data_IF_738190659302
#
_entry.id   IF_738190659302
#
_cell.length_a   1.000
_cell.length_b   1.000
_cell.length_c   1.000
_cell.angle_alpha   90.00
_cell.angle_beta   90.00
_cell.angle_gamma   90.00
#
_symmetry.space_group_name_H-M   'P 1'
#
loop_
_entity.id
_entity.type
_entity.pdbx_description
1 polymer ?
#
# COMPACT_ATOMS: atom_id res chain seq x y z
N UNK A 1 -25.86 2.49 -11.67
CA UNK A 1 -25.07 2.18 -11.97
C UNK A 1 -24.21 4.03 -12.19
N UNK A 2 -23.67 4.19 -10.84
CA UNK A 2 -23.17 5.95 -10.96
C UNK A 2 -22.09 5.38 -11.50
N UNK A 3 -21.74 5.31 -13.10
CA UNK A 3 -20.41 5.36 -13.92
C UNK A 3 -20.64 6.99 -13.93
N UNK A 4 -19.44 7.43 -13.10
CA UNK A 4 -18.71 8.83 -13.08
C UNK A 4 -18.11 8.40 -14.35
N UNK A 5 -18.07 8.89 -15.68
CA UNK A 5 -18.19 8.56 -17.25
C UNK A 5 -16.11 8.57 -16.98
N UNK A 6 -15.20 8.80 -17.58
CA UNK A 6 -14.03 8.60 -17.83
C UNK A 6 -13.86 10.00 -17.41
N UNK A 7 -13.47 10.79 -16.67
CA UNK A 7 -13.12 12.31 -15.80
C UNK A 7 -11.71 12.43 -16.34
N UNK A 8 -10.81 13.39 -16.89
CA UNK A 8 -9.75 13.66 -17.17
C UNK A 8 -9.00 14.89 -16.03
N UNK A 9 -8.26 14.44 -14.87
CA UNK A 9 -7.33 14.81 -13.82
C UNK A 9 -6.34 14.78 -14.03
N UNK A 10 -6.02 15.00 -15.31
CA UNK A 10 -4.20 15.11 -15.66
C UNK A 10 -3.37 16.32 -14.63
N UNK A 11 -4.32 17.31 -14.47
CA UNK A 11 -3.72 18.00 -13.38
C UNK A 11 -3.69 18.53 -11.67
N UNK A 12 -2.98 18.50 -10.83
CA UNK A 12 -3.53 18.38 -9.52
C UNK A 12 -4.96 19.59 -8.99
N UNK A 13 -4.78 20.67 -10.32
CA UNK A 13 -5.95 21.31 -9.97
C UNK A 13 -7.26 21.24 -10.55
N UNK A 14 -7.25 20.31 -11.63
CA UNK A 14 -8.37 19.61 -11.61
C UNK A 14 -8.96 18.61 -11.11
N UNK A 15 -7.95 17.67 -10.78
CA UNK A 15 -8.11 16.86 -9.27
C UNK A 15 -8.65 17.43 -7.91
N UNK A 16 -8.17 18.56 -7.48
CA UNK A 16 -8.56 19.29 -6.51
C UNK A 16 -10.39 19.88 -6.48
N UNK A 17 -10.92 20.33 -8.06
CA UNK A 17 -11.79 20.84 -8.50
C UNK A 17 -12.91 19.78 -8.61
N UNK A 18 -12.61 18.61 -9.50
CA UNK A 18 -13.17 17.52 -9.52
C UNK A 18 -13.45 16.91 -7.46
N UNK A 19 -12.63 16.94 -6.72
CA UNK A 19 -12.61 16.31 -5.82
C UNK A 19 -13.97 17.14 -4.69
N UNK A 20 -13.65 18.73 -5.25
CA UNK A 20 -14.55 19.82 -4.40
C UNK A 20 -16.06 19.42 -5.02
N UNK A 21 -16.36 19.16 -6.26
CA UNK A 21 -17.65 19.22 -7.39
C UNK A 21 -18.14 18.08 -6.89
N UNK A 22 -17.44 16.56 -7.16
CA UNK A 22 -18.06 15.60 -7.00
C UNK A 22 -18.14 14.70 -5.81
N UNK A 23 -17.36 15.12 -5.05
CA UNK A 23 -16.63 13.55 -3.71
C UNK A 23 -17.70 14.73 -2.14
N UNK A 24 -18.46 14.47 -2.51
CA UNK A 24 -19.63 14.84 -1.15
C UNK A 24 -18.74 14.79 0.24
N UNK A 25 -18.79 15.61 1.10
CA UNK A 25 -18.44 15.80 2.35
C UNK A 25 -19.57 15.92 3.22
N UNK A 26 -19.59 15.30 4.43
CA UNK A 26 -20.76 15.16 4.92
C UNK A 26 -20.05 14.73 6.57
N UNK A 27 -20.14 16.05 7.22
CA UNK A 27 -20.08 16.98 8.48
C UNK A 27 -20.87 15.67 9.33
N UNK A 28 -19.49 14.85 9.85
CA UNK A 28 -20.42 13.48 10.65
C UNK A 28 -18.47 12.87 11.31
N UNK A 29 -18.81 12.76 12.41
CA UNK A 29 -17.99 11.24 13.02
C UNK A 29 -18.55 10.37 13.28
N UNK A 30 -17.93 9.32 12.85
CA UNK A 30 -17.84 7.68 13.14
C UNK A 30 -17.07 7.33 14.82
N UNK A 31 -18.38 6.74 15.34
CA UNK A 31 -17.29 6.64 16.99
C UNK A 31 -17.74 5.10 17.20
N UNK A 32 -16.77 4.88 17.51
CA UNK A 32 -15.99 2.79 16.96
C UNK A 32 -17.12 2.17 18.45
N UNK A 33 -17.53 3.11 19.30
CA UNK A 33 -19.03 2.26 19.57
C UNK A 33 -19.77 1.89 19.19
N UNK A 34 -20.25 2.66 18.59
CA UNK A 34 -21.90 2.70 17.18
C UNK A 34 -21.53 2.67 15.90
N UNK A 35 -20.59 2.11 15.80
CA UNK A 35 -19.98 1.63 14.40
C UNK A 35 -20.36 1.05 13.24
N UNK A 36 -21.77 0.69 13.50
CA UNK A 36 -22.49 0.36 12.62
C UNK A 36 -23.78 0.88 12.81
N UNK A 37 -24.30 1.61 13.62
CA UNK A 37 -25.42 2.46 13.32
C UNK A 37 -24.87 3.81 13.03
N UNK A 38 -23.64 4.72 13.43
CA UNK A 38 -22.62 5.56 12.05
C UNK A 38 -22.37 4.77 10.65
N UNK A 39 -22.09 3.94 10.70
CA UNK A 39 -21.91 3.27 9.07
C UNK A 39 -23.43 3.25 8.05
N UNK A 40 -24.76 2.61 9.00
CA UNK A 40 -25.69 2.49 8.28
C UNK A 40 -26.27 4.26 7.99
N UNK A 41 -26.33 5.52 9.03
CA UNK A 41 -26.83 6.34 8.67
C UNK A 41 -25.57 7.14 7.67
N UNK A 42 -24.73 6.77 7.70
CA UNK A 42 -23.44 7.60 6.24
C UNK A 42 -24.03 7.11 5.16
N UNK A 43 -23.88 5.72 4.91
CA UNK A 43 -24.77 5.25 3.70
C UNK A 43 -25.94 6.03 3.22
N UNK A 44 -27.41 6.01 4.26
CA UNK A 44 -28.41 6.77 3.83
C UNK A 44 -28.10 8.20 3.66
N UNK A 45 -27.15 9.20 3.95
CA UNK A 45 -26.74 10.40 3.63
C UNK A 45 -26.06 10.60 2.42
N UNK A 46 -25.45 9.76 2.34
CA UNK A 46 -24.62 9.83 1.11
C UNK A 46 -25.73 9.19 -0.47
N UNK A 47 -26.21 7.88 -0.17
CA UNK A 47 -27.36 7.11 -0.77
C UNK A 47 -28.87 7.57 -0.83
N UNK A 48 -29.61 8.80 -0.78
CA UNK A 48 -30.83 9.13 0.02
C UNK A 48 -31.80 8.32 -0.89
N UNK A 49 -31.76 7.83 -2.02
CA UNK A 49 -32.79 6.77 -2.45
C UNK A 49 -32.33 5.03 -1.78
N UNK A 50 -31.66 5.04 -1.19
CA UNK A 50 -31.57 3.64 -0.36
C UNK A 50 -32.65 3.40 0.81
N UNK A 51 -32.78 2.16 1.13
CA UNK A 51 -33.95 2.04 2.05
C UNK A 51 -33.07 1.34 3.79
N UNK A 52 -33.18 1.64 4.50
CA UNK A 52 -32.85 1.13 5.59
C UNK A 52 -33.00 -0.74 5.62
N UNK A 53 -33.90 -1.08 5.34
CA UNK A 53 -34.89 -2.51 5.33
C UNK A 53 -33.29 -2.74 4.23
N UNK A 54 -33.43 -2.50 3.05
CA UNK A 54 -32.45 -3.03 2.10
C UNK A 54 -30.85 -3.10 2.25
N UNK A 55 -30.29 -2.43 3.49
CA UNK A 55 -28.73 -2.55 3.91
C UNK A 55 -28.49 -3.86 5.09
N UNK A 56 -27.27 -4.26 4.45
CA UNK A 56 -26.87 -5.09 5.59
C UNK A 56 -25.75 -4.88 5.12
N UNK A 57 -24.84 -4.81 6.89
CA UNK A 57 -23.84 -4.37 6.71
C UNK A 57 -22.90 -5.70 7.50
N UNK A 58 -21.75 -5.50 7.31
CA UNK A 58 -20.69 -6.49 7.73
C UNK A 58 -19.62 -5.98 8.34
N UNK A 59 -18.99 -6.18 9.15
CA UNK A 59 -17.70 -5.79 9.57
C UNK A 59 -16.40 -6.52 8.92
N UNK A 60 -16.25 -6.11 8.16
CA UNK A 60 -14.62 -6.78 7.98
C UNK A 60 -13.31 -6.99 8.97
N UNK A 61 -13.32 -8.26 8.86
CA UNK A 61 -12.35 -8.60 9.76
C UNK A 61 -10.93 -9.17 9.49
N UNK A 62 -10.75 -8.72 8.16
CA UNK A 62 -9.44 -9.08 7.56
C UNK A 62 -8.58 -7.70 7.49
N UNK A 63 -7.59 -7.98 8.22
CA UNK A 63 -6.40 -7.00 8.29
C UNK A 63 -6.40 -6.47 10.12
N UNK A 64 -5.38 -5.81 10.20
CA UNK A 64 -4.80 -5.07 11.97
C UNK A 64 -6.10 -4.44 12.35
N UNK A 65 -7.02 -3.66 11.43
CA UNK A 65 -7.67 -2.34 11.26
C UNK A 65 -9.18 -3.04 11.60
N UNK A 66 -9.47 -3.02 13.19
CA UNK A 66 -11.00 -2.94 13.55
C UNK A 66 -12.43 -2.13 12.64
N UNK A 67 -11.96 -1.41 11.44
CA UNK A 67 -12.23 -0.42 11.43
C UNK A 67 -13.23 0.14 9.86
N UNK A 68 -13.41 -1.41 9.20
CA UNK A 68 -13.87 -0.92 8.31
C UNK A 68 -15.43 -1.90 8.09
N UNK A 69 -16.35 -1.38 7.61
CA UNK A 69 -17.72 -1.85 7.62
C UNK A 69 -18.18 -1.85 6.37
N UNK A 70 -18.47 -3.07 5.30
CA UNK A 70 -19.38 -3.05 4.34
C UNK A 70 -20.37 -3.77 4.18
N UNK A 71 -20.89 -2.34 3.20
CA UNK A 71 -22.93 -2.11 3.46
C UNK A 71 -22.78 -2.57 1.72
N UNK A 72 -23.45 -3.54 2.22
CA UNK A 72 -24.63 -4.11 0.90
C UNK A 72 -25.83 -3.49 0.70
N UNK A 73 -26.40 -2.87 -0.46
CA UNK A 73 -27.98 -2.61 -0.85
C UNK A 73 -27.96 -4.05 -1.91
N UNK A 74 -28.62 -4.89 -0.88
CA UNK A 74 -29.33 -6.32 -1.62
C UNK A 74 -30.05 -6.11 -2.66
N UNK A 75 -30.79 -5.63 -2.94
CA UNK A 75 -31.86 -5.37 -4.35
C UNK A 75 -31.27 -4.87 -5.30
N UNK A 76 -29.96 -4.14 -5.07
CA UNK A 76 -29.20 -3.25 -6.14
C UNK A 76 -27.72 -4.40 -6.35
N UNK A 77 -27.68 -5.09 -5.41
CA UNK A 77 -26.24 -6.06 -5.27
C UNK A 77 -24.93 -5.13 -5.55
N UNK A 78 -25.04 -3.94 -4.68
CA UNK A 78 -24.18 -3.34 -5.26
C UNK A 78 -23.62 -2.64 -3.35
N UNK A 79 -22.23 -2.91 -3.25
CA UNK A 79 -21.63 -3.17 -1.67
C UNK A 79 -20.78 -1.38 -2.07
N UNK A 80 -20.77 -0.80 -1.05
CA UNK A 80 -19.99 0.06 -0.35
C UNK A 80 -18.87 -0.08 0.92
N UNK A 81 -18.09 0.36 0.73
CA UNK A 81 -17.07 0.24 2.48
C UNK A 81 -16.95 1.67 2.86
N UNK A 82 -17.13 1.52 4.25
CA UNK A 82 -16.89 2.38 4.90
C UNK A 82 -15.65 2.85 6.32
N UNK A 83 -14.68 3.43 5.86
CA UNK A 83 -13.68 3.12 6.42
C UNK A 83 -13.60 4.26 7.70
N UNK A 84 -13.20 4.07 8.67
CA UNK A 84 -12.57 5.12 9.84
C UNK A 84 -11.12 5.23 9.40
N UNK A 85 -10.40 6.76 9.31
CA UNK A 85 -8.85 6.61 9.95
C UNK A 85 -8.15 5.89 11.28
N UNK A 86 -7.26 5.58 10.81
CA UNK A 86 -6.28 4.74 12.33
C UNK A 86 -6.16 6.12 13.09
N UNK A 87 -5.95 6.02 14.38
CA UNK A 87 -5.94 6.94 16.18
C UNK A 87 -4.23 7.05 15.47
N UNK A 88 -3.68 8.87 15.30
CA UNK A 88 -2.54 9.36 15.32
C UNK A 88 -2.13 8.75 13.89
N UNK A 89 -2.73 8.22 12.80
CA UNK A 89 -1.89 7.61 11.83
C UNK A 89 -1.47 8.72 10.65
N UNK A 90 -1.76 10.30 11.13
CA UNK A 90 -1.58 11.35 10.15
C UNK A 90 -0.29 11.37 10.73
N UNK A 91 0.60 11.04 11.33
CA UNK A 91 1.78 11.24 11.85
C UNK A 91 2.77 10.73 10.19
N UNK A 92 2.06 9.36 10.04
CA UNK A 92 2.80 8.17 8.96
C UNK A 92 2.09 8.92 7.44
N UNK A 93 1.02 8.94 7.59
CA UNK A 93 0.40 8.90 6.45
C UNK A 93 -0.55 10.45 5.78
N UNK A 94 -0.44 11.18 4.87
CA UNK A 94 -0.87 11.47 3.83
C UNK A 94 -2.36 11.49 3.91
N UNK A 95 -3.17 12.30 4.00
CA UNK A 95 -5.33 12.47 3.94
C UNK A 95 -5.40 12.56 2.78
N UNK A 96 -4.84 13.63 2.31
CA UNK A 96 -5.01 14.68 1.34
C UNK A 96 -4.79 13.98 0.05
N UNK A 97 -3.72 13.66 0.30
CA UNK A 97 -2.50 11.97 -0.97
C UNK A 97 -3.58 11.09 -1.39
N UNK A 98 -4.00 10.32 -0.07
CA UNK A 98 -4.54 9.25 0.12
C UNK A 98 -6.01 9.42 -1.21
N UNK A 99 -6.57 10.26 -0.73
CA UNK A 99 -8.02 10.64 -1.85
C UNK A 99 -7.66 10.88 -2.85
N UNK A 100 -6.62 11.88 -3.15
CA UNK A 100 -5.73 11.94 -4.64
C UNK A 100 -5.76 10.68 -5.40
N UNK A 101 -4.64 9.52 -4.75
CA UNK A 101 -4.39 8.53 -4.86
C UNK A 101 -5.82 8.09 -5.70
N UNK A 102 -6.78 7.53 -4.60
CA UNK A 102 -8.04 6.81 -4.95
C UNK A 102 -8.70 7.63 -6.27
N UNK A 103 -8.85 9.20 -6.02
CA UNK A 103 -9.94 9.21 -7.38
C UNK A 103 -9.04 9.45 -8.96
N UNK A 104 -7.48 9.43 -8.51
CA UNK A 104 -6.79 9.27 -9.67
C UNK A 104 -6.82 7.90 -10.15
N UNK A 105 -6.69 7.31 -9.46
CA UNK A 105 -6.78 5.39 -9.87
C UNK A 105 -7.88 4.99 -10.27
N UNK A 106 -8.99 5.64 -9.54
CA UNK A 106 -10.13 5.55 -9.96
C UNK A 106 -10.86 6.03 -11.42
N UNK A 107 -10.01 6.97 -11.51
CA UNK A 107 -10.52 7.60 -13.55
C UNK A 107 -9.46 6.56 -14.45
N UNK A 108 -8.51 5.64 -13.78
CA UNK A 108 -7.75 4.80 -14.84
C UNK A 108 -8.21 3.51 -14.38
N UNK A 109 -9.75 2.91 -13.84
CA UNK A 109 -10.08 1.79 -13.74
C UNK A 109 -9.39 0.53 -12.73
N UNK A 110 -8.40 1.32 -12.39
CA UNK A 110 -7.48 0.26 -11.35
C UNK A 110 -8.17 0.58 -9.64
N UNK A 111 -9.10 1.50 -9.47
CA UNK A 111 -9.40 1.17 -8.06
C UNK A 111 -11.00 1.64 -8.15
N UNK A 112 -11.56 1.31 -7.26
CA UNK A 112 -13.09 1.41 -7.20
C UNK A 112 -13.56 2.92 -6.55
N UNK A 113 -14.96 3.48 -7.10
CA UNK A 113 -14.82 4.87 -6.87
C UNK A 113 -15.25 5.57 -5.50
N UNK A 114 -14.28 6.63 -4.87
CA UNK A 114 -14.55 6.88 -3.82
C UNK A 114 -16.07 7.80 -3.87
N UNK A 115 -16.65 7.95 -2.93
CA UNK A 115 -18.26 8.26 -3.20
C UNK A 115 -18.64 9.40 -2.26
N UNK A 116 -17.93 9.11 -0.94
CA UNK A 116 -17.72 10.29 0.06
C UNK A 116 -16.66 10.21 1.10
N UNK A 117 -16.87 11.81 1.75
CA UNK A 117 -15.60 11.45 2.93
C UNK A 117 -16.59 12.11 3.95
N UNK A 118 -15.96 11.94 5.18
CA UNK A 118 -16.10 12.69 6.62
C UNK A 118 -15.34 12.53 7.78
N UNK A 119 -15.37 13.48 8.62
CA UNK A 119 -14.95 13.96 9.84
C UNK A 119 -13.35 13.04 9.90
N UNK A 120 -13.18 11.71 10.07
CA UNK A 120 -12.47 10.63 10.66
C UNK A 120 -12.88 9.51 9.34
N UNK A 121 -12.90 9.22 7.90
CA UNK A 121 -12.65 8.50 7.20
C UNK A 121 -13.49 9.00 5.60
N UNK A 122 -13.41 7.43 4.65
CA UNK A 122 -14.11 7.60 3.78
C UNK A 122 -15.09 6.54 3.35
N UNK A 123 -15.85 6.85 2.31
CA UNK A 123 -17.11 6.14 1.80
C UNK A 123 -16.49 5.56 0.01
N UNK A 124 -15.99 3.98 -0.07
CA UNK A 124 -15.70 3.97 -1.51
C UNK A 124 -16.06 2.45 -1.56
N UNK A 125 -15.89 2.30 -2.83
CA UNK A 125 -16.44 0.80 -3.70
C UNK A 125 -15.73 -0.16 -2.86
N UNK A 126 -16.81 -1.09 -2.92
CA UNK A 126 -16.35 -2.61 -2.77
C UNK A 126 -15.54 -3.43 -3.95
N UNK A 127 -14.78 -3.97 -4.02
CA UNK A 127 -13.71 -5.04 -5.10
C UNK A 127 -14.53 -6.53 -4.08
N UNK A 128 -14.74 -7.31 -5.08
CA UNK A 128 -15.37 -8.55 -5.26
C UNK A 128 -14.28 -9.56 -5.47
N UNK A 129 -13.66 -10.29 -4.66
CA UNK A 129 -12.89 -11.51 -3.86
C UNK A 129 -12.40 -11.77 -3.31
N UNK A 130 -10.95 -12.35 -2.97
CA UNK A 130 -10.80 -13.26 -1.76
C UNK A 130 -9.73 -12.60 -1.68
N UNK A 131 -8.56 -12.11 -0.26
CA UNK A 131 -7.43 -11.70 -0.34
C UNK A 131 -6.44 -12.24 0.00
N UNK A 132 -5.45 -12.27 -0.76
CA UNK A 132 -4.08 -13.19 -0.75
C UNK A 132 -3.92 -13.97 0.31
N UNK A 133 -3.40 -14.48 0.23
CA UNK A 133 -2.52 -15.37 1.54
C UNK A 133 -1.10 -15.54 1.13
N UNK A 134 -0.28 -15.45 2.26
CA UNK A 134 1.61 -15.65 1.85
C UNK A 134 1.37 -16.27 1.12
N UNK A 135 1.16 -17.81 0.85
CA UNK A 135 0.67 -18.79 0.09
C UNK A 135 0.50 -18.50 -1.19
N UNK A 136 -0.50 -17.63 -1.57
CA UNK A 136 -1.02 -17.45 -3.18
C UNK A 136 0.15 -16.06 -3.43
N UNK A 137 0.82 -15.70 -3.20
CA UNK A 137 2.19 -15.06 -3.38
C UNK A 137 3.07 -15.42 -4.16
N UNK A 138 3.43 -16.90 -3.89
CA UNK A 138 4.41 -17.89 -4.19
C UNK A 138 3.25 -18.63 -5.68
N UNK A 139 2.01 -18.65 -5.62
CA UNK A 139 1.32 -19.37 -6.31
C UNK A 139 1.72 -18.38 -8.42
N UNK A 140 2.34 -19.63 -9.25
CA UNK A 140 2.73 -19.25 -10.11
C UNK A 140 2.07 -18.27 -11.08
N UNK A 141 0.76 -18.68 -10.81
CA UNK A 141 -0.45 -17.94 -11.71
C UNK A 141 -0.62 -16.97 -11.25
N UNK A 142 -1.06 -16.69 -9.72
CA UNK A 142 -1.24 -15.62 -9.37
C UNK A 142 -0.57 -14.62 -8.81
N UNK A 143 0.61 -15.25 -8.65
CA UNK A 143 1.97 -14.29 -8.55
C UNK A 143 2.00 -13.57 -10.12
N UNK A 144 1.88 -14.55 -11.17
CA UNK A 144 1.73 -13.75 -12.72
C UNK A 144 1.02 -12.61 -12.87
N UNK A 145 -0.07 -12.61 -11.87
CA UNK A 145 -1.61 -11.81 -12.41
C UNK A 145 -1.04 -10.40 -11.48
N UNK A 146 -0.25 -10.79 -10.52
CA UNK A 146 0.05 -9.56 -9.66
C UNK A 146 1.28 -8.89 -10.20
N UNK A 147 2.47 -9.35 -10.67
CA UNK A 147 3.53 -8.89 -12.03
C UNK A 147 2.62 -8.09 -12.87
N UNK A 148 1.75 -8.56 -13.92
CA UNK A 148 1.25 -7.82 -14.69
C UNK A 148 0.21 -6.39 -14.25
N UNK A 149 -0.27 -6.76 -13.13
CA UNK A 149 -0.99 -5.35 -12.75
C UNK A 149 -0.30 -4.56 -12.25
N UNK A 150 0.63 -4.83 -11.37
CA UNK A 150 1.94 -3.72 -11.15
C UNK A 150 2.73 -3.11 -12.43
N UNK A 151 2.45 -4.09 -13.11
CA UNK A 151 3.54 -3.31 -14.41
C UNK A 151 2.48 -2.17 -15.33
N UNK A 152 1.12 -2.55 -15.12
CA UNK A 152 0.09 -1.46 -15.51
C UNK A 152 -0.24 -0.13 -14.76
N UNK A 153 0.10 -0.63 -13.50
CA UNK A 153 0.00 0.42 -12.40
C UNK A 153 1.45 1.22 -12.39
N UNK A 154 2.38 0.58 -12.67
CA UNK A 154 3.54 1.72 -12.44
C UNK A 154 3.57 2.24 -14.17
N UNK A 155 3.21 1.99 -15.10
CA UNK A 155 2.45 2.74 -16.79
C UNK A 155 1.91 4.03 -15.86
N UNK A 156 1.08 4.30 -15.06
CA UNK A 156 -0.04 5.25 -14.76
C UNK A 156 1.00 6.64 -14.77
N UNK A 157 0.04 7.34 -15.37
CA UNK A 157 0.67 9.09 -15.23
C UNK A 157 -0.69 9.25 -14.23
N UNK A 158 0.01 9.89 -12.98
CA UNK A 158 -1.51 10.38 -11.86
C UNK A 158 -0.78 11.77 -11.60
N UNK A 159 -1.63 13.07 -11.75
CA UNK A 159 -0.82 14.47 -11.68
C UNK A 159 -0.47 14.26 -10.04
N UNK A 160 0.56 15.23 -10.20
CA UNK A 160 1.65 15.71 -9.01
C UNK A 160 3.12 15.64 -9.20
N UNK A 161 3.85 16.03 -8.41
CA UNK A 161 5.33 16.14 -8.41
C UNK A 161 5.65 14.84 -8.95
N UNK A 162 6.33 14.10 -10.08
CA UNK A 162 7.15 13.19 -10.39
C UNK A 162 8.50 12.79 -10.20
N UNK A 163 8.58 13.20 -8.51
CA UNK A 163 9.85 12.67 -8.03
C UNK A 163 9.86 11.97 -7.20
N UNK A 164 11.09 10.93 -6.92
CA UNK A 164 11.09 9.82 -5.70
C UNK A 164 10.50 10.21 -4.05
N UNK A 165 9.69 9.69 -4.00
CA UNK A 165 9.77 9.98 -2.34
C UNK A 165 9.94 9.34 -1.17
N UNK A 166 10.71 7.81 -1.44
CA UNK A 166 11.00 7.18 -0.81
C UNK A 166 12.17 7.95 0.71
N UNK A 167 13.20 8.16 0.24
CA UNK A 167 14.04 8.29 1.00
C UNK A 167 13.78 9.78 1.71
N UNK A 168 12.46 10.70 1.57
CA UNK A 168 12.13 11.29 1.95
C UNK A 168 11.79 11.35 3.09
N UNK A 169 10.53 10.31 3.04
CA UNK A 169 9.76 9.43 3.92
C UNK A 169 10.65 8.84 4.72
N UNK A 170 11.40 8.31 4.46
CA UNK A 170 12.43 7.78 5.99
C UNK A 170 13.40 8.60 6.21
N UNK A 171 13.73 9.63 6.15
CA UNK A 171 14.30 10.98 6.62
C UNK A 171 13.51 11.23 7.61
N UNK A 172 12.20 11.46 7.01
CA UNK A 172 10.87 12.33 8.19
C UNK A 172 10.47 11.20 9.38
N UNK A 173 10.47 9.94 8.60
CA UNK A 173 10.16 8.94 9.60
C UNK A 173 11.22 8.91 10.43
N UNK A 174 12.52 8.80 10.16
CA UNK A 174 13.95 8.00 11.37
C UNK A 174 13.67 9.51 12.15
N UNK A 175 13.02 10.75 11.90
CA UNK A 175 13.56 12.03 12.70
C UNK A 175 11.97 11.67 14.08
N UNK A 176 10.81 10.66 13.49
CA UNK A 176 9.71 10.68 14.68
C UNK A 176 9.93 9.74 15.40
N UNK A 177 11.09 8.61 14.81
CA UNK A 177 11.21 7.75 16.07
C UNK A 177 11.83 8.31 17.63
N UNK A 178 11.11 7.84 18.53
CA UNK A 178 11.47 8.37 19.59
C UNK A 178 12.82 8.06 20.44
N UNK A 179 13.65 8.65 21.10
CA UNK A 179 14.63 8.33 22.14
C UNK A 179 14.17 7.45 23.08
N UNK A 180 12.64 7.15 23.49
CA UNK A 180 12.64 6.32 25.06
C UNK A 180 11.23 5.80 24.60
N UNK A 181 10.98 4.63 24.88
CA UNK A 181 9.98 3.51 24.76
C UNK A 181 9.78 3.01 26.73
N UNK A 182 8.19 3.27 26.69
CA UNK A 182 7.88 2.28 28.05
C UNK A 182 8.69 1.06 28.38
N UNK A 183 9.35 0.36 27.85
CA UNK A 183 10.30 -0.68 27.62
C UNK A 183 11.65 -0.75 26.71
N UNK A 184 12.22 0.46 27.70
CA UNK A 184 13.50 1.06 26.55
C UNK A 184 14.36 -0.33 26.45
N UNK A 185 14.76 -1.42 27.58
CA UNK A 185 15.88 -2.14 27.25
C UNK A 185 15.60 -3.04 25.82
N UNK A 186 14.42 -3.46 25.15
CA UNK A 186 14.99 -4.12 23.86
C UNK A 186 15.05 -3.30 22.75
N UNK A 187 14.76 -1.58 22.77
CA UNK A 187 14.59 -0.48 22.00
C UNK A 187 16.60 -0.39 22.13
N UNK A 188 16.70 -0.38 23.37
CA UNK A 188 18.15 0.34 23.58
C UNK A 188 19.47 -1.07 23.48
N UNK A 189 18.47 -2.16 23.82
CA UNK A 189 20.18 -3.32 23.27
C UNK A 189 20.11 -3.91 21.51
N UNK A 190 18.49 -3.03 20.82
CA UNK A 190 18.94 -3.31 19.39
C UNK A 190 19.15 -2.45 18.52
N UNK A 191 18.59 -0.80 18.66
CA UNK A 191 18.74 0.14 18.50
C UNK A 191 19.69 1.20 18.70
N UNK A 192 20.47 2.19 17.46
CA UNK A 192 20.86 3.14 17.78
C UNK A 192 20.79 4.01 16.64
N UNK A 193 20.25 5.08 17.54
CA UNK A 193 19.56 5.81 16.01
C UNK A 193 20.25 7.19 15.14
N UNK A 194 21.73 7.18 15.97
CA UNK A 194 23.22 8.02 15.54
C UNK A 194 23.57 6.81 14.43
N UNK A 195 23.47 5.56 14.69
CA UNK A 195 24.05 4.21 13.79
C UNK A 195 23.03 4.15 12.76
N UNK A 196 21.63 4.29 13.02
CA UNK A 196 20.99 4.39 12.02
C UNK A 196 20.44 5.66 10.74
N UNK A 197 20.79 6.42 11.41
CA UNK A 197 21.27 7.48 10.22
C UNK A 197 22.17 7.45 9.22
N UNK A 198 23.10 6.74 9.95
CA UNK A 198 24.30 6.88 9.41
C UNK A 198 24.53 5.94 8.51
N UNK A 199 23.28 4.86 8.64
CA UNK A 199 23.31 3.35 7.80
C UNK A 199 22.06 3.64 6.69
N UNK A 200 20.97 4.77 6.96
CA UNK A 200 20.38 5.33 6.15
C UNK A 200 20.93 6.18 4.73
N UNK A 201 21.72 7.06 5.18
CA UNK A 201 22.54 7.41 4.51
C UNK A 201 23.12 7.05 3.27
N UNK A 202 24.13 6.08 3.80
CA UNK A 202 25.25 4.85 2.97
C UNK A 202 24.38 4.80 2.39
N UNK A 203 22.89 3.97 2.48
CA UNK A 203 22.11 2.98 2.11
C UNK A 203 21.74 4.14 0.55
N UNK A 204 21.11 5.39 0.82
CA UNK A 204 20.28 5.88 0.11
C UNK A 204 21.91 6.08 -1.02
N UNK A 205 22.97 6.92 -0.82
CA UNK A 205 23.88 6.86 -1.52
C UNK A 205 24.35 5.63 -2.43
N UNK A 206 24.27 4.45 -2.27
CA UNK A 206 24.62 3.60 -3.34
C UNK A 206 23.18 3.30 -3.72
N UNK A 207 22.02 3.62 -3.31
CA UNK A 207 20.61 3.21 -4.14
C UNK A 207 20.38 4.39 -5.53
N UNK A 208 20.65 5.68 -5.06
CA UNK A 208 20.81 6.89 -6.08
C UNK A 208 21.19 6.16 -7.43
N UNK A 209 23.21 5.13 -7.25
CA UNK A 209 23.33 4.99 -8.17
C UNK A 209 22.93 3.94 -9.14
N UNK A 210 21.97 3.23 -8.45
CA UNK A 210 21.10 2.32 -9.13
C UNK A 210 20.56 3.04 -10.74
N UNK A 211 20.35 4.16 -10.07
CA UNK A 211 19.24 4.84 -11.00
C UNK A 211 17.93 4.22 -11.68
N UNK A 212 17.31 3.96 -10.72
CA UNK A 212 15.59 3.28 -10.81
C UNK A 212 14.71 3.94 -11.46
N UNK A 213 14.27 3.79 -12.68
CA UNK A 213 13.04 4.66 -12.81
C UNK A 213 12.35 5.13 -11.72
N UNK A 214 11.59 6.41 -11.57
CA UNK A 214 10.44 6.86 -10.92
C UNK A 214 9.28 6.35 -11.77
N UNK A 215 8.31 5.96 -11.00
CA UNK A 215 7.03 5.25 -11.71
C UNK A 215 6.11 5.85 -10.53
N UNK A 216 5.00 5.74 -10.60
CA UNK A 216 3.41 5.71 -9.76
C UNK A 216 3.51 4.32 -8.81
N UNK A 217 4.30 4.64 -7.65
CA UNK A 217 4.05 3.10 -7.17
C UNK A 217 3.17 2.88 -5.78
N UNK A 218 2.50 1.88 -5.50
CA UNK A 218 1.53 1.08 -4.57
C UNK A 218 2.40 1.48 -3.07
N UNK A 219 4.03 0.78 -3.04
CA UNK A 219 4.86 1.19 -1.94
C UNK A 219 4.38 -0.09 -0.72
N UNK A 220 3.07 -0.63 -0.93
CA UNK A 220 2.81 -1.35 0.55
C UNK A 220 2.20 -2.39 0.10
N UNK A 221 2.53 -3.40 -0.94
CA UNK A 221 1.84 -4.48 -2.12
C UNK A 221 2.04 -5.86 -1.57
N UNK A 222 2.02 -5.93 0.35
CA UNK A 222 1.38 -6.76 0.75
C UNK A 222 0.53 -7.80 0.58
N UNK A 223 0.60 -9.41 0.86
CA UNK A 223 -0.48 -10.08 0.60
C UNK A 223 -2.09 -9.57 0.75
N UNK A 224 -1.76 -8.75 2.50
CA UNK A 224 -3.69 -8.39 2.54
C UNK A 224 -4.01 -7.25 1.33
N UNK A 225 -3.37 -6.40 0.49
CA UNK A 225 -3.33 -5.36 -0.36
C UNK A 225 -3.63 -6.04 -1.48
N UNK A 226 -3.46 -7.54 -2.10
CA UNK A 226 -3.95 -7.72 -3.20
C UNK A 226 -5.31 -9.24 -3.12
N UNK A 227 -6.41 -8.58 -4.29
CA UNK A 227 -7.80 -8.96 -4.25
C UNK A 227 -7.99 -10.29 -5.53
N UNK A 228 -7.88 -11.41 -5.42
CA UNK A 228 -8.02 -12.59 -6.48
C UNK A 228 -9.38 -12.01 -6.47
N UNK A 229 -10.15 -12.34 -7.70
CA UNK A 229 -11.44 -12.14 -8.42
C UNK A 229 -10.89 -13.81 -9.60
N UNK A 230 -11.27 -14.85 -8.46
CA UNK A 230 -11.63 -16.07 -9.14
C UNK A 230 -12.59 -16.32 -10.76
N UNK A 231 -13.36 -15.47 -10.24
CA UNK A 231 -14.59 -15.72 -11.97
C UNK A 231 -13.92 -15.17 -12.84
N UNK A 232 -12.83 -13.87 -12.72
CA UNK A 232 -12.80 -13.27 -13.66
C UNK A 232 -11.24 -12.91 -13.93
N UNK A 233 -10.26 -14.27 -13.20
CA UNK A 233 -8.91 -14.49 -13.14
C UNK A 233 -8.46 -12.99 -13.13
N UNK A 234 -8.71 -12.02 -11.91
CA UNK A 234 -8.01 -10.83 -12.07
C UNK A 234 -7.68 -10.36 -10.79
N UNK A 235 -7.02 -9.92 -10.84
CA UNK A 235 -5.80 -9.13 -9.26
C UNK A 235 -6.18 -8.09 -9.41
N UNK A 236 -6.59 -6.93 -7.90
CA UNK A 236 -6.99 -5.62 -8.07
C UNK A 236 -6.56 -5.20 -6.73
N UNK A 237 -5.16 -3.98 -6.55
CA UNK A 237 -4.61 -3.46 -5.05
C UNK A 237 -5.56 -3.00 -4.41
N UNK A 238 -5.42 -3.11 -3.51
CA UNK A 238 -6.62 -1.80 -2.01
C UNK A 238 -5.06 -1.74 -0.86
N UNK A 239 -5.47 -0.31 -0.41
CA UNK A 239 -5.23 0.76 0.41
C UNK A 239 -3.74 1.31 0.00
N UNK A 240 -4.14 2.59 -0.69
CA UNK A 240 -3.48 3.34 -1.48
C UNK A 240 -2.78 4.45 -1.07
N UNK A 241 -2.84 4.80 0.63
CA UNK A 241 -2.16 5.61 1.62
C UNK A 241 -0.46 5.31 1.54
N UNK A 242 0.29 4.38 0.98
CA UNK A 242 1.27 5.08 1.15
C UNK A 242 1.69 5.25 -0.61
N UNK A 243 1.17 5.21 -1.37
CA UNK A 243 1.01 5.13 -2.93
C UNK A 243 1.39 6.31 -3.21
N UNK A 244 2.68 7.00 -4.12
CA UNK A 244 3.44 7.84 -4.47
C UNK A 244 4.01 7.66 -6.07
N UNK A 245 4.82 8.66 -6.70
CA UNK A 245 6.16 8.49 -7.30
C UNK A 245 6.98 8.74 -6.60
N UNK A 246 7.83 6.89 -6.54
CA UNK A 246 9.08 5.92 -6.07
C UNK A 246 9.53 5.23 -7.07
N UNK A 247 10.70 4.67 -6.66
CA UNK A 247 11.64 3.99 -7.60
C UNK A 247 10.99 2.97 -7.59
N UNK A 248 10.45 1.98 -9.06
CA UNK A 248 9.96 1.30 -9.47
C UNK A 248 10.34 0.14 -8.77
N UNK A 249 12.17 -0.08 -8.49
CA UNK A 249 12.93 -0.97 -8.01
C UNK A 249 12.41 -1.23 -6.04
N UNK A 250 12.08 0.09 -5.72
CA UNK A 250 11.27 -0.29 -4.30
C UNK A 250 10.23 -0.99 -4.30
N UNK A 251 9.24 -0.79 -5.30
CA UNK A 251 7.61 -1.31 -4.53
C UNK A 251 7.84 -2.27 -5.18
N UNK A 252 8.43 -3.22 -5.96
CA UNK A 252 8.87 -4.72 -6.51
C UNK A 252 9.81 -5.03 -5.18
N UNK A 253 11.03 -4.83 -4.98
CA UNK A 253 11.70 -5.05 -4.06
C UNK A 253 10.78 -5.61 -2.72
N UNK A 254 9.95 -4.35 -2.03
CA UNK A 254 9.24 -4.51 -1.11
C UNK A 254 7.87 -5.50 -0.97
N UNK A 255 7.52 -5.40 -2.81
CA UNK A 255 6.27 -6.96 -2.83
C UNK A 255 7.22 -8.20 -2.77
N UNK A 256 8.02 -8.65 -2.42
CA UNK A 256 9.04 -9.75 -2.55
C UNK A 256 9.99 -9.92 -1.00
N UNK A 257 9.59 -9.10 -0.31
CA UNK A 257 9.81 -8.57 0.79
C UNK A 257 8.83 -9.40 1.85
N UNK A 258 7.44 -8.90 1.36
CA UNK A 258 6.15 -9.82 1.90
C UNK A 258 6.03 -10.92 1.80
N UNK A 259 7.14 -11.46 0.94
CA UNK A 259 6.40 -13.15 0.81
C UNK A 259 7.05 -13.98 2.35
N UNK A 260 7.67 -12.96 3.28
CA UNK A 260 7.73 -13.29 4.63
C UNK A 260 7.07 -13.36 5.18
N UNK A 261 5.73 -12.30 4.99
CA UNK A 261 4.25 -12.07 5.78
C UNK A 261 4.73 -11.42 7.11
N UNK A 262 4.00 -11.07 8.12
CA UNK A 262 4.32 -10.39 9.41
C UNK A 262 4.98 -11.34 9.85
N UNK A 263 4.92 -12.60 9.71
CA UNK A 263 5.98 -13.63 10.98
C UNK A 263 7.71 -13.24 10.39
N UNK A 264 7.83 -12.60 9.40
CA UNK A 264 8.80 -12.28 8.71
C UNK A 264 9.66 -13.46 8.69
N UNK A 265 9.39 -14.63 8.00
CA UNK A 265 9.74 -15.81 7.67
C UNK A 265 10.76 -15.70 6.23
N UNK A 266 11.56 -15.09 6.32
CA UNK A 266 12.35 -14.26 5.34
C UNK A 266 12.85 -15.73 4.71
N UNK A 267 12.04 -17.20 5.04
CA UNK A 267 12.79 -18.45 4.17
C UNK A 267 11.99 -18.41 3.24
N UNK A 268 10.64 -17.55 2.83
CA UNK A 268 10.12 -17.38 1.91
C UNK A 268 10.34 -16.81 1.30
N UNK A 269 11.13 -15.41 1.03
CA UNK A 269 11.56 -14.99 0.03
C UNK A 269 11.97 -15.64 -1.12
N UNK A 270 11.27 -15.07 -2.27
CA UNK A 270 11.19 -15.59 -3.87
C UNK A 270 12.94 -16.10 -3.69
N UNK A 271 13.56 -17.32 -4.65
CA UNK A 271 14.65 -17.44 -4.82
C UNK A 271 14.58 -16.65 -6.21
N UNK A 272 15.82 -16.79 -6.84
CA UNK A 272 16.75 -16.22 -7.98
C UNK A 272 15.68 -16.30 -9.30
N UNK A 273 15.24 -17.74 -9.57
CA UNK A 273 14.83 -18.17 -10.49
C UNK A 273 12.94 -18.21 -10.33
N UNK A 274 12.62 -17.59 -9.18
CA UNK A 274 11.15 -17.49 -9.13
C UNK A 274 11.02 -15.77 -9.85
N UNK A 275 12.13 -15.13 -9.02
CA UNK A 275 12.30 -13.56 -9.21
C UNK A 275 12.63 -13.50 -10.50
N UNK A 276 13.34 -13.53 -11.51
CA UNK A 276 13.66 -14.02 -12.97
C UNK A 276 12.56 -13.93 -13.31
N UNK A 277 11.53 -14.93 -12.99
CA UNK A 277 10.61 -15.45 -14.16
C UNK A 277 9.56 -14.09 -13.80
N UNK A 278 9.29 -13.70 -12.76
CA UNK A 278 8.00 -12.73 -12.15
C UNK A 278 8.52 -11.11 -12.81
N UNK A 279 9.84 -10.99 -13.22
CA UNK A 279 10.28 -9.38 -13.70
C UNK A 279 10.07 -10.02 -14.84
N UNK A 280 10.41 -10.77 -15.69
CA UNK A 280 10.20 -11.35 -17.21
C UNK A 280 8.60 -10.58 -17.14
N UNK A 281 7.59 -11.39 -16.56
CA UNK A 281 6.16 -11.05 -16.58
C UNK A 281 6.11 -9.75 -16.76
N UNK A 282 6.22 -8.62 -15.92
CA UNK A 282 6.55 -7.77 -15.26
C UNK A 282 6.79 -6.52 -16.62
N UNK A 283 7.91 -6.84 -16.93
CA UNK A 283 8.75 -6.22 -18.73
C UNK A 283 7.83 -6.65 -19.40
N UNK A 284 7.43 -7.68 -19.83
CA UNK A 284 6.29 -7.97 -20.79
C UNK A 284 5.32 -7.12 -20.81
N UNK A 285 4.40 -6.93 -20.24
CA UNK A 285 3.45 -6.01 -19.69
C UNK A 285 3.49 -5.07 -19.27
N UNK A 286 4.55 -4.17 -19.34
CA UNK A 286 5.30 -3.07 -19.03
C UNK A 286 5.62 -2.21 -20.61
N UNK A 287 6.13 -3.57 -21.46
CA UNK A 287 6.61 -3.11 -22.42
C UNK A 287 5.70 -4.00 -23.71
N UNK A 288 4.44 -3.84 -24.08
CA UNK A 288 3.35 -4.81 -24.64
C UNK A 288 4.13 -5.01 -25.73
N UNK A 289 5.24 -4.14 -26.86
CA UNK A 289 5.71 -4.10 -28.21
C UNK A 289 6.76 -5.57 -28.33
N UNK A 290 7.72 -6.05 -27.30
CA UNK A 290 8.04 -6.76 -27.75
C UNK A 290 8.33 -7.72 -25.97
N UNK A 291 8.89 -8.64 -26.20
CA UNK A 291 9.59 -9.31 -25.15
C UNK A 291 11.08 -8.71 -24.26
N UNK A 292 10.75 -9.02 -23.31
CA UNK A 292 12.28 -8.18 -22.40
C UNK A 292 13.21 -9.69 -22.06
N UNK A 293 14.64 -8.81 -22.96
CA UNK A 293 15.62 -9.20 -23.40
C UNK A 293 16.39 -10.22 -21.50
N UNK A 294 17.11 -11.43 -21.53
CA UNK A 294 17.78 -11.42 -19.92
C UNK A 294 18.17 -10.29 -19.81
N UNK A 295 19.18 -9.59 -20.14
CA UNK A 295 19.76 -8.55 -19.81
C UNK A 295 19.09 -7.48 -19.21
N UNK A 296 18.16 -7.20 -19.96
CA UNK A 296 16.81 -6.19 -19.32
C UNK A 296 16.48 -7.31 -17.75
N UNK A 297 15.91 -8.09 -18.23
CA UNK A 297 15.89 -8.98 -16.69
C UNK A 297 16.57 -9.07 -15.71
N UNK A 298 17.95 -9.28 -15.86
CA UNK A 298 19.25 -9.09 -14.76
C UNK A 298 19.49 -8.17 -14.28
N UNK A 299 19.22 -6.84 -15.52
CA UNK A 299 19.22 -5.28 -14.28
C UNK A 299 18.51 -5.02 -13.70
N UNK A 300 17.14 -5.32 -14.31
CA UNK A 300 15.99 -5.09 -13.45
C UNK A 300 16.07 -5.46 -11.87
N UNK A 301 16.40 -7.70 -12.44
CA UNK A 301 16.72 -8.40 -10.59
C UNK A 301 18.02 -7.74 -9.72
N UNK A 302 18.97 -6.86 -10.20
CA UNK A 302 20.09 -6.06 -9.53
C UNK A 302 19.27 -5.36 -9.04
N UNK A 303 18.57 -4.53 -9.48
CA UNK A 303 17.50 -3.21 -9.07
C UNK A 303 17.00 -3.37 -7.76
N UNK A 304 16.04 -4.50 -8.31
CA UNK A 304 14.60 -5.03 -7.01
C UNK A 304 15.63 -5.27 -6.43
N UNK A 305 16.71 -6.55 -6.00
CA UNK A 305 17.15 -6.74 -4.64
C UNK A 305 17.80 -5.76 -3.77
N UNK A 306 18.31 -5.11 -4.26
CA UNK A 306 19.42 -3.85 -4.04
C UNK A 306 18.00 -2.81 -2.95
N UNK A 307 17.13 -2.48 -3.85
CA UNK A 307 15.70 -1.68 -3.66
C UNK A 307 15.09 -2.79 -1.79
N UNK A 308 15.52 -3.91 -2.35
CA UNK A 308 14.05 -4.76 -1.04
C UNK A 308 15.14 -4.20 0.26
N UNK A 309 16.68 -3.85 0.54
CA UNK A 309 16.81 -3.46 1.32
C UNK A 309 16.40 -1.88 2.01
N UNK A 310 15.73 -0.98 1.32
CA UNK A 310 15.39 -0.30 1.83
C UNK A 310 13.79 -0.27 1.93
N UNK A 311 13.46 -1.28 1.68
CA UNK A 311 12.04 -1.96 2.03
C UNK A 311 12.30 -2.35 3.43
N UNK A 312 13.08 -3.07 4.06
CA UNK A 312 13.25 -2.84 5.82
C UNK A 312 13.72 -2.10 6.37
N UNK A 313 14.36 -1.12 5.75
CA UNK A 313 14.35 0.33 6.63
C UNK A 313 12.96 1.29 6.86
N UNK A 314 12.05 1.12 5.43
CA UNK A 314 10.74 1.91 5.32
C UNK A 314 9.79 1.12 6.58
N UNK A 315 9.65 0.04 6.55
CA UNK A 315 8.76 -1.20 7.81
C UNK A 315 9.34 -1.08 9.07
N UNK A 316 11.10 -1.16 9.50
CA UNK A 316 11.30 -1.52 10.62
C UNK A 316 11.43 -0.12 11.22
N UNK A 317 11.28 0.97 10.44
CA UNK A 317 11.38 2.72 11.33
C UNK A 317 9.52 2.85 11.34
N UNK A 318 8.73 2.42 10.49
CA UNK A 318 7.25 2.13 10.65
C UNK A 318 7.21 1.67 12.15
N UNK A 319 7.87 0.36 12.30
CA UNK A 319 7.18 -0.80 13.47
C UNK A 319 7.91 0.15 14.09
N UNK A 320 9.13 0.96 14.59
CA UNK A 320 9.93 1.82 15.88
C UNK A 320 8.87 2.91 15.82
N UNK A 321 7.63 3.56 14.95
CA UNK A 321 6.94 4.64 15.58
C UNK A 321 5.62 4.26 16.09
N UNK A 322 5.04 2.60 15.51
CA UNK A 322 3.95 2.35 15.46
C UNK A 322 3.85 1.75 17.29
N UNK A 323 5.72 1.07 17.39
CA UNK A 323 5.63 0.82 18.84
C UNK A 323 5.31 1.53 20.00
N UNK A 324 5.24 2.91 19.68
CA UNK A 324 4.17 3.89 20.45
C UNK A 324 3.11 4.87 20.28
N UNK A 325 2.76 4.49 19.23
CA UNK A 325 1.54 5.03 18.93
C UNK A 325 0.30 4.66 18.71
N UNK A 326 0.73 3.05 18.41
CA UNK A 326 -0.61 1.99 18.12
C UNK A 326 -1.51 1.76 19.12
N UNK A 327 -2.56 1.66 19.04
CA UNK A 327 -3.67 0.93 19.99
C UNK A 327 -3.71 -0.60 19.91
N UNK A 328 -2.98 -0.96 18.27
CA UNK A 328 -3.33 -2.30 17.95
C UNK A 328 -3.02 -3.25 18.77
N UNK A 329 -3.25 -4.53 19.26
CA UNK A 329 -2.45 -4.98 19.36
C UNK A 329 -1.25 -6.35 18.49
N UNK A 330 -0.33 -5.58 18.30
CA UNK A 330 0.74 -5.92 17.32
C UNK A 330 2.30 -5.93 17.58
N UNK A 331 3.27 -7.02 18.03
CA UNK A 331 4.40 -6.76 18.60
C UNK A 331 5.68 -5.81 18.08
N UNK A 332 4.99 -4.42 17.65
CA UNK A 332 5.55 -3.52 16.86
C UNK A 332 7.07 -3.59 17.01
N UNK A 333 7.92 -3.71 18.18
CA UNK A 333 9.14 -3.40 18.33
C UNK A 333 9.95 -4.78 18.10
N UNK A 334 9.15 -5.99 18.07
CA UNK A 334 9.85 -7.00 17.49
C UNK A 334 9.91 -7.05 16.13
N UNK A 335 8.59 -6.72 15.60
CA UNK A 335 8.82 -6.93 14.27
C UNK A 335 9.81 -5.94 13.59
N UNK A 336 10.35 -4.97 14.18
CA UNK A 336 10.98 -3.68 13.31
C UNK A 336 12.58 -4.76 13.49
N UNK A 337 12.94 -5.36 14.68
CA UNK A 337 13.95 -5.65 15.22
C UNK A 337 14.19 -6.69 13.83
N UNK A 338 12.90 -7.64 13.70
CA UNK A 338 13.24 -8.64 12.29
C UNK A 338 13.48 -7.81 11.21
N UNK A 339 12.77 -6.94 10.74
CA UNK A 339 13.05 -6.18 9.70
C UNK A 339 14.57 -5.74 9.62
N UNK A 340 15.20 -5.03 10.79
CA UNK A 340 16.60 -4.27 9.98
C UNK A 340 17.56 -5.79 10.20
N UNK A 341 17.04 -6.96 11.04
CA UNK A 341 18.24 -8.20 11.53
C UNK A 341 18.36 -8.63 9.79
N UNK A 342 17.32 -8.71 9.02
CA UNK A 342 17.39 -9.06 7.75
C UNK A 342 17.92 -7.89 6.91
N UNK A 343 17.94 -6.91 6.94
CA UNK A 343 18.42 -5.82 6.27
C UNK A 343 19.95 -6.03 6.29
N UNK A 344 20.69 -6.19 7.40
CA UNK A 344 21.97 -6.51 7.86
C UNK A 344 22.55 -7.87 7.44
N UNK A 345 21.70 -8.97 7.29
CA UNK A 345 21.78 -10.08 7.15
C UNK A 345 22.10 -10.25 5.12
N UNK A 346 21.16 -9.27 4.85
CA UNK A 346 21.55 -9.30 3.13
C UNK A 346 21.61 -8.20 2.65
N UNK A 347 22.44 -7.24 3.44
CA UNK A 347 23.46 -5.87 3.33
C UNK A 347 24.64 -6.37 1.78
N UNK A 348 25.13 -7.26 2.37
CA UNK A 348 26.47 -7.16 1.48
C UNK A 348 26.26 -8.20 0.11
N UNK A 349 25.32 -9.28 0.26
CA UNK A 349 24.46 -9.78 -1.12
C UNK A 349 23.78 -9.02 -1.59
N UNK A 350 23.01 -8.33 -1.42
CA UNK A 350 22.21 -7.50 -2.55
C UNK A 350 23.16 -6.04 -2.94
N UNK A 351 23.95 -5.39 -2.09
CA UNK A 351 24.37 -4.47 -2.44
C UNK A 351 25.67 -4.77 -3.55
N UNK A 352 26.44 -5.90 -3.59
CA UNK A 352 27.48 -6.34 -4.42
C UNK A 352 26.88 -7.23 -5.71
N UNK A 353 25.53 -7.04 -5.75
CA UNK A 353 24.83 -7.32 -7.13
C UNK A 353 25.14 -6.85 -8.36
#
# INVERSE_FOLDING_TARGET
MLSNGAFDVSSLEQLETYIQNNIKYIDYFVVSSNLFECALELALRLFPTWKKEDLELEQCKDGITNKLIKCTNKPLGFSILIRTYGNKSEVLIDRKQEIYNIVSLSSLDLSPPLYGRFNNGIVYGFIEGKVFSVADLSDPFKSLLAAKNLAIWHGTDIAGEKKPNLFITLKKWLKEVTKSYDNDEKFLKHFNIEKLNKELISLEQELVKVNSPVTFCHNDLLYANIIYNESAKKVSFIDYEYACYSYRGFDIGNHFCEFAGFECDYSLYPDEKFQMQWLRHYLNAFNSTRDATDEEISILYREVNKFALASHFYWGLWGLIQAQLSDIDFNYMEYAVLRFKEYYKRKDEFLSL
#
